data_IF_148141643480
#
_entry.id   IF_148141643480
#
_cell.length_a   1.000
_cell.length_b   1.000
_cell.length_c   1.000
_cell.angle_alpha   90.00
_cell.angle_beta   90.00
_cell.angle_gamma   90.00
#
_symmetry.space_group_name_H-M   'P 1'
#
loop_
_entity.id
_entity.type
_entity.pdbx_description
1 polymer ?
#
# COMPACT_ATOMS: atom_id res chain seq x y z
N UNK A 1 11.56 -17.51 3.15
CA UNK A 1 10.47 -17.21 3.65
C UNK A 1 9.57 -18.03 2.87
N UNK A 2 8.94 -18.53 4.18
CA UNK A 2 8.17 -19.55 3.65
C UNK A 2 6.87 -19.13 3.13
N UNK A 3 5.77 -19.79 2.32
CA UNK A 3 4.14 -19.55 1.85
C UNK A 3 3.47 -18.56 2.98
N UNK A 4 3.27 -19.21 4.27
CA UNK A 4 2.51 -18.21 4.90
C UNK A 4 3.20 -16.88 5.51
N UNK A 5 4.31 -16.73 5.54
CA UNK A 5 5.27 -15.63 6.00
C UNK A 5 4.61 -15.09 4.72
N UNK A 6 5.15 -14.97 2.94
CA UNK A 6 4.52 -14.01 2.15
C UNK A 6 3.32 -13.87 2.03
N UNK A 7 2.24 -14.57 2.36
CA UNK A 7 0.80 -14.19 2.91
C UNK A 7 0.53 -13.10 3.95
N UNK A 8 1.16 -13.25 4.82
CA UNK A 8 1.16 -12.63 6.03
C UNK A 8 1.70 -10.92 5.80
N UNK A 9 2.84 -11.26 5.26
CA UNK A 9 3.72 -9.82 4.53
C UNK A 9 2.86 -8.84 3.75
N UNK A 10 2.14 -9.43 2.56
CA UNK A 10 1.41 -8.86 2.05
C UNK A 10 -0.18 -8.54 2.22
N UNK A 11 -0.66 -9.09 3.60
CA UNK A 11 -2.25 -8.62 4.23
C UNK A 11 -1.64 -7.49 4.95
N UNK A 12 -0.32 -7.57 6.39
CA UNK A 12 0.18 -6.03 6.93
C UNK A 12 0.47 -5.36 5.90
N UNK A 13 1.10 -5.52 4.52
CA UNK A 13 1.36 -4.28 3.55
C UNK A 13 -0.14 -3.44 3.60
N UNK A 14 -1.19 -4.50 2.64
CA UNK A 14 -2.14 -3.78 2.32
C UNK A 14 -3.01 -3.13 3.78
N UNK A 15 -3.06 -3.64 4.66
CA UNK A 15 -3.39 -2.88 5.74
C UNK A 15 -2.91 -1.34 6.22
N UNK A 16 -1.28 -1.82 6.35
CA UNK A 16 -0.75 -0.50 6.91
C UNK A 16 -1.20 0.95 5.30
N UNK A 17 -0.74 0.05 4.26
CA UNK A 17 -1.55 1.39 3.56
C UNK A 17 -2.75 1.93 3.39
N UNK A 18 -4.00 1.11 3.66
CA UNK A 18 -5.40 1.43 3.70
C UNK A 18 -5.84 2.61 4.77
N UNK A 19 -4.85 1.58 5.97
CA UNK A 19 -5.17 2.37 7.33
C UNK A 19 -4.31 4.13 7.25
N UNK A 20 -3.17 4.09 6.43
CA UNK A 20 -2.62 5.33 6.19
C UNK A 20 -3.29 6.23 5.52
N UNK A 21 -4.16 6.09 4.36
CA UNK A 21 -5.22 6.08 3.12
C UNK A 21 -6.10 7.03 4.44
N UNK A 22 -6.98 5.96 5.20
CA UNK A 22 -8.23 6.18 5.90
C UNK A 22 -7.78 7.22 6.76
N UNK A 23 -6.85 7.61 7.68
CA UNK A 23 -6.48 8.29 9.09
C UNK A 23 -6.20 9.67 8.46
N UNK A 24 -5.60 9.49 7.13
CA UNK A 24 -5.05 10.76 6.58
C UNK A 24 -6.09 11.33 5.12
N UNK A 25 -7.39 11.11 5.29
CA UNK A 25 -8.50 11.31 4.29
C UNK A 25 -8.09 11.25 3.27
N UNK A 26 -7.03 10.43 2.27
CA UNK A 26 -6.73 10.52 0.74
C UNK A 26 -7.91 10.08 0.04
N UNK A 27 -9.00 8.61 0.78
CA UNK A 27 -9.56 8.64 -0.02
C UNK A 27 -11.41 8.98 1.50
N UNK A 28 -12.45 9.09 0.52
CA UNK A 28 -13.96 8.86 1.46
C UNK A 28 -13.94 7.99 2.01
N UNK A 29 -14.45 7.97 3.38
CA UNK A 29 -14.61 6.62 4.12
C UNK A 29 -15.52 5.76 3.92
N UNK A 30 -16.68 6.08 3.41
CA UNK A 30 -17.01 5.04 1.96
C UNK A 30 -16.52 4.64 1.00
N UNK A 31 -15.15 4.57 1.21
CA UNK A 31 -14.53 3.35 0.26
C UNK A 31 -13.80 2.58 1.00
N UNK A 32 -14.21 2.38 2.43
CA UNK A 32 -13.30 1.68 3.35
C UNK A 32 -14.56 0.81 4.11
N UNK A 33 -14.16 -0.66 4.25
CA UNK A 33 -15.16 -2.01 4.70
C UNK A 33 -13.79 -1.75 6.32
N UNK A 34 -14.94 -2.04 7.38
CA UNK A 34 -14.17 -2.65 9.07
C UNK A 34 -13.56 -3.85 8.60
N UNK A 35 -13.02 -4.12 9.18
CA UNK A 35 -12.22 -5.57 9.32
C UNK A 35 -11.59 -5.63 10.44
N UNK A 36 -11.15 -7.05 10.77
CA UNK A 36 -10.84 -7.09 12.10
C UNK A 36 -9.07 -8.42 11.55
N UNK A 37 -7.78 -7.65 11.90
CA UNK A 37 -6.32 -8.51 11.57
C UNK A 37 -5.88 -8.46 12.84
N UNK A 38 -5.87 -10.11 13.76
CA UNK A 38 -5.02 -10.16 14.66
C UNK A 38 -5.61 -9.84 16.01
N UNK A 39 -7.16 -9.85 15.92
CA UNK A 39 -8.20 -8.94 16.88
C UNK A 39 -8.03 -7.39 16.94
N UNK A 40 -7.37 -7.14 16.06
CA UNK A 40 -7.40 -5.24 16.22
C UNK A 40 -8.20 -4.95 14.78
N UNK A 41 -9.16 -3.73 15.05
CA UNK A 41 -10.10 -3.19 14.28
C UNK A 41 -9.40 -2.61 12.84
N UNK A 42 -9.30 -2.71 11.83
CA UNK A 42 -8.42 -1.87 10.67
C UNK A 42 -9.48 -1.72 9.53
N UNK A 43 -9.65 -0.84 8.77
CA UNK A 43 -10.08 -0.11 7.22
C UNK A 43 -9.45 -0.74 6.06
N UNK A 44 -10.28 -1.23 5.65
CA UNK A 44 -9.66 -1.77 4.06
C UNK A 44 -10.38 -1.11 3.16
N UNK A 45 -9.48 -0.89 2.27
CA UNK A 45 -9.91 0.00 0.94
C UNK A 45 -10.86 -1.35 0.16
N UNK A 46 -12.06 -1.29 -0.13
CA UNK A 46 -12.68 -2.04 -1.00
C UNK A 46 -12.59 -1.49 -3.04
N UNK A 47 -12.45 -2.87 -3.03
CA UNK A 47 -12.46 -2.46 -4.70
C UNK A 47 -13.58 -2.26 -5.43
N UNK A 48 -13.52 -1.68 -6.38
CA UNK A 48 -14.50 -0.87 -7.42
C UNK A 48 -15.39 0.47 -7.00
N UNK A 49 -14.68 0.85 -5.89
CA UNK A 49 -15.60 2.34 -5.28
C UNK A 49 -14.83 3.87 -6.49
N UNK A 50 -13.77 3.54 -6.85
CA UNK A 50 -13.29 4.39 -7.50
C UNK A 50 -11.88 4.36 -8.26
N UNK A 51 -11.11 4.26 -9.35
CA UNK A 51 -10.41 4.52 -10.11
C UNK A 51 -8.88 4.45 -9.60
N UNK A 52 -8.81 5.48 -8.61
CA UNK A 52 -7.91 5.76 -7.73
C UNK A 52 -7.65 4.45 -7.29
N UNK A 53 -8.53 4.18 -6.30
CA UNK A 53 -8.76 3.17 -5.25
C UNK A 53 -8.19 2.20 -5.80
N UNK A 54 -8.90 1.40 -6.96
CA UNK A 54 -8.73 0.17 -7.64
C UNK A 54 -7.33 0.40 -8.22
N UNK A 55 -6.25 1.56 -8.29
CA UNK A 55 -5.31 1.63 -9.29
C UNK A 55 -4.01 1.39 -7.95
N UNK A 56 -4.29 1.56 -6.92
CA UNK A 56 -3.73 1.82 -5.41
C UNK A 56 -3.75 0.67 -4.91
N UNK A 57 -4.66 -0.24 -5.30
CA UNK A 57 -4.51 -1.58 -4.96
C UNK A 57 -3.81 -2.73 -5.93
N UNK A 58 -3.81 -2.26 -7.01
CA UNK A 58 -3.28 -2.67 -8.05
C UNK A 58 -2.12 -2.91 -8.35
N UNK A 59 -1.58 -1.76 -7.65
CA UNK A 59 0.02 -1.48 -7.53
C UNK A 59 0.80 -1.95 -6.23
N UNK A 60 -0.22 -2.07 -4.85
CA UNK A 60 0.12 -3.13 -4.09
C UNK A 60 0.14 -4.61 -4.00
N UNK A 61 -1.11 -4.86 -5.25
CA UNK A 61 -0.58 -6.13 -5.53
C UNK A 61 0.89 -6.47 -6.41
N UNK A 62 1.26 -5.75 -7.39
CA UNK A 62 2.46 -5.72 -7.61
C UNK A 62 3.65 -5.47 -7.03
N UNK A 63 3.66 -4.81 -5.99
CA UNK A 63 4.15 -4.90 -5.09
C UNK A 63 4.79 -6.03 -3.81
N UNK A 64 3.80 -6.54 -3.78
CA UNK A 64 3.33 -7.61 -2.75
C UNK A 64 4.17 -9.02 -3.75
N UNK A 65 3.43 -9.11 -5.12
CA UNK A 65 4.27 -9.83 -6.19
C UNK A 65 5.67 -10.37 -6.26
N UNK A 66 6.74 -8.76 -6.44
CA UNK A 66 7.73 -8.47 -6.56
C UNK A 66 8.15 -8.63 -5.00
N UNK A 67 7.88 -8.63 -4.29
CA UNK A 67 8.20 -8.98 -2.62
C UNK A 67 8.64 -10.50 -2.62
N UNK A 68 7.55 -11.30 -3.26
CA UNK A 68 7.40 -12.71 -3.23
C UNK A 68 8.27 -13.07 -3.75
N UNK A 69 9.03 -12.40 -4.77
CA UNK A 69 9.65 -12.93 -5.91
C UNK A 69 11.33 -12.57 -5.26
N UNK A 70 11.30 -12.07 -4.08
CA UNK A 70 12.58 -11.09 -3.56
C UNK A 70 13.37 -10.30 -4.06
N UNK A 71 12.70 -9.53 -4.86
CA UNK A 71 13.47 -8.74 -5.94
C UNK A 71 12.62 -7.06 -5.39
N UNK A 72 12.19 -6.80 -4.59
CA UNK A 72 11.54 -5.96 -4.12
C UNK A 72 12.57 -5.64 -2.89
N UNK A 73 13.50 -4.38 -2.67
CA UNK A 73 14.18 -4.20 -1.47
C UNK A 73 13.30 -3.15 -0.69
N UNK A 74 12.69 -2.06 -1.33
CA UNK A 74 11.83 -1.21 -0.66
C UNK A 74 10.87 -0.87 -1.20
N UNK A 75 9.65 -0.19 -0.40
CA UNK A 75 8.67 0.53 -1.13
C UNK A 75 8.71 2.00 -0.79
N UNK A 76 8.37 3.00 -0.98
CA UNK A 76 8.18 3.91 -0.73
C UNK A 76 6.53 4.21 -0.59
N UNK A 77 5.79 4.40 0.67
CA UNK A 77 4.42 5.64 0.14
C UNK A 77 4.68 7.18 0.35
N UNK A 78 4.64 8.28 -0.79
CA UNK A 78 4.82 9.16 0.18
C UNK A 78 3.66 10.25 -0.48
N UNK A 79 3.36 11.10 0.47
CA UNK A 79 1.92 12.28 -0.04
C UNK A 79 2.93 13.71 0.07
N UNK A 80 2.41 13.50 -1.23
CA UNK A 80 2.84 15.62 -1.61
C UNK A 80 1.52 16.01 -1.45
N UNK A 81 1.85 17.33 -0.75
CA UNK A 81 0.81 18.54 -1.14
C UNK A 81 1.47 19.52 -2.33
N UNK A 82 2.64 19.32 -3.30
CA UNK A 82 3.03 20.33 -3.89
C UNK A 82 3.37 19.23 -5.43
N UNK A 83 2.72 19.52 -6.76
CA UNK A 83 2.34 18.69 -7.59
C UNK A 83 3.83 18.46 -8.57
N UNK A 84 4.92 19.17 -8.26
CA UNK A 84 6.36 19.41 -8.68
C UNK A 84 6.86 18.12 -8.08
N UNK A 85 6.64 17.68 -6.69
CA UNK A 85 7.50 16.84 -5.41
C UNK A 85 7.24 15.27 -6.07
N UNK A 86 6.94 14.89 -7.44
CA UNK A 86 7.30 13.61 -7.35
C UNK A 86 8.46 13.13 -8.49
N UNK A 87 9.33 14.04 -8.60
CA UNK A 87 10.73 13.98 -8.77
C UNK A 87 11.56 13.78 -7.29
N UNK A 88 11.65 12.27 -7.42
CA UNK A 88 12.11 10.99 -6.58
C UNK A 88 13.20 10.90 -7.75
N UNK A 89 14.43 11.96 -7.07
CA UNK A 89 15.54 11.68 -7.56
C UNK A 89 16.18 10.48 -7.71
N UNK A 90 16.70 9.59 -8.62
CA UNK A 90 17.74 9.00 -8.63
C UNK A 90 18.82 8.88 -8.14
N UNK A 91 18.74 9.78 -7.78
CA UNK A 91 20.72 10.46 -7.11
C UNK A 91 20.65 9.07 -5.49
N UNK A 92 21.72 8.19 -6.26
CA UNK A 92 22.35 7.28 -5.92
C UNK A 92 22.50 5.97 -6.24
N UNK A 93 22.82 6.00 -7.59
CA UNK A 93 24.06 5.29 -8.19
C UNK A 93 25.87 5.42 -7.36
N UNK A 94 25.93 4.31 -6.49
CA UNK A 94 27.03 4.70 -6.00
C UNK A 94 28.26 4.77 -6.67
N UNK A 95 29.24 5.60 -6.53
CA UNK A 95 30.91 5.70 -7.36
C UNK A 95 31.44 4.37 -6.29
#
# INVERSE_FOLDING_TARGET
MSVSDKMYFSDVLYIAISEIAYYRYLLPESFFDDALFEDVEVHRIMKGKSVESDTLLEVLGGACDALAKGVLKTLTFGLSVHPDDFQFSSAHGSR
#
